data_IF_918520222870
#
_entry.id   IF_918520222870
#
_cell.length_a   1.000
_cell.length_b   1.000
_cell.length_c   1.000
_cell.angle_alpha   90.00
_cell.angle_beta   90.00
_cell.angle_gamma   90.00
#
_symmetry.space_group_name_H-M   'P 1'
#
loop_
_entity.id
_entity.type
_entity.pdbx_description
1 polymer ?
#
# COMPACT_ATOMS: atom_id res chain seq x y z
N UNK A 1 -16.63 -20.49 22.33
CA UNK A 1 -15.57 -19.90 22.35
C UNK A 1 -15.22 -18.90 21.09
N UNK A 2 -14.84 -17.48 21.38
CA UNK A 2 -14.54 -16.93 20.33
C UNK A 2 -13.45 -17.57 18.86
N UNK A 3 -14.04 -17.47 17.79
CA UNK A 3 -13.03 -18.35 17.04
C UNK A 3 -11.63 -17.41 16.54
N UNK A 4 -10.09 -17.79 17.05
CA UNK A 4 -9.25 -17.53 17.42
C UNK A 4 -8.70 -17.55 15.22
N UNK A 5 -8.37 -16.77 14.68
CA UNK A 5 -7.83 -16.63 13.88
C UNK A 5 -6.55 -16.79 13.80
N UNK A 6 -5.90 -17.48 12.29
CA UNK A 6 -4.20 -17.23 12.37
C UNK A 6 -3.76 -15.74 11.99
N UNK A 7 -4.47 -14.79 11.58
CA UNK A 7 -3.76 -13.60 11.77
C UNK A 7 -3.91 -12.93 13.01
N UNK A 8 -4.72 -13.20 13.77
CA UNK A 8 -4.92 -12.38 14.70
C UNK A 8 -3.62 -13.51 15.78
N UNK A 9 -3.00 -14.45 15.97
CA UNK A 9 -2.36 -15.71 16.20
C UNK A 9 -0.67 -14.74 15.58
N UNK A 10 -0.86 -14.49 14.60
CA UNK A 10 0.19 -13.62 13.93
C UNK A 10 1.00 -12.36 14.95
N UNK A 11 -0.72 -11.43 14.86
CA UNK A 11 -0.35 -10.19 15.43
C UNK A 11 -0.60 -9.93 16.98
N UNK A 12 -0.31 -11.08 17.54
CA UNK A 12 -0.05 -11.31 19.00
C UNK A 12 1.08 -12.11 19.10
N UNK A 13 2.22 -12.70 18.64
CA UNK A 13 3.45 -12.51 17.83
C UNK A 13 4.20 -11.12 17.62
N UNK A 14 3.73 -10.62 16.73
CA UNK A 14 4.32 -9.00 16.60
C UNK A 14 4.06 -8.33 17.74
N UNK A 15 3.25 -8.19 19.00
CA UNK A 15 2.31 -7.76 19.41
C UNK A 15 1.60 -6.61 19.07
N UNK A 16 1.08 -6.40 18.41
CA UNK A 16 0.14 -5.45 17.56
C UNK A 16 -1.67 -5.85 17.81
N UNK A 17 -2.05 -6.59 18.61
CA UNK A 17 -3.02 -6.79 18.88
C UNK A 17 -3.69 -5.90 19.64
N UNK A 18 -5.56 -5.35 19.74
CA UNK A 18 -5.93 -4.83 20.91
C UNK A 18 -5.75 -5.64 22.01
N UNK A 19 -5.93 -5.15 23.46
CA UNK A 19 -5.71 -5.61 24.52
C UNK A 19 -6.94 -6.56 24.44
N UNK A 20 -8.11 -6.42 24.22
CA UNK A 20 -9.14 -7.22 24.38
C UNK A 20 -8.86 -8.63 23.70
N UNK A 21 -8.55 -8.37 22.28
CA UNK A 21 -8.19 -10.00 21.78
C UNK A 21 -6.81 -10.43 21.94
N UNK A 22 -5.91 -9.76 22.91
CA UNK A 22 -4.47 -10.47 23.32
C UNK A 22 -5.42 -11.48 24.52
N UNK A 23 -6.18 -10.89 25.56
CA UNK A 23 -6.72 -12.14 26.27
C UNK A 23 -7.18 -13.17 25.89
N UNK A 24 -7.91 -13.19 24.46
CA UNK A 24 -9.11 -14.22 24.11
C UNK A 24 -7.49 -15.19 23.06
N UNK A 25 -7.05 -14.46 22.39
CA UNK A 25 -5.88 -15.20 22.06
C UNK A 25 -5.22 -16.48 23.18
N UNK A 26 -4.71 -14.97 24.03
CA UNK A 26 -4.23 -15.89 25.48
C UNK A 26 -4.96 -17.12 25.88
N UNK A 27 -6.24 -16.88 26.10
CA UNK A 27 -7.20 -18.09 26.96
C UNK A 27 -7.01 -19.44 25.42
N UNK A 28 -7.17 -19.06 24.37
CA UNK A 28 -7.04 -19.98 23.65
C UNK A 28 -6.02 -20.69 23.33
N UNK A 29 -4.85 -20.05 23.56
CA UNK A 29 -3.44 -20.87 23.98
C UNK A 29 -3.17 -21.74 25.09
N UNK A 30 -4.16 -20.83 26.23
CA UNK A 30 -4.02 -22.25 26.94
C UNK A 30 -4.55 -23.34 27.08
N UNK A 31 -5.78 -23.56 26.23
CA UNK A 31 -6.66 -24.83 26.20
C UNK A 31 -5.84 -25.65 24.78
N UNK A 32 -5.47 -24.89 24.33
CA UNK A 32 -4.36 -25.30 22.82
C UNK A 32 -2.98 -25.40 23.03
N UNK A 33 -2.28 -25.99 23.58
CA UNK A 33 -1.40 -26.80 23.75
C UNK A 33 0.36 -26.59 22.16
N UNK A 34 -0.85 -27.13 21.51
CA UNK A 34 -0.18 -27.56 20.62
C UNK A 34 0.42 -26.19 19.81
N UNK A 35 -0.62 -25.34 19.39
CA UNK A 35 -0.12 -24.05 18.84
C UNK A 35 0.25 -23.21 19.74
N UNK A 36 0.07 -23.38 21.29
CA UNK A 36 1.13 -22.67 21.82
C UNK A 36 2.49 -22.87 21.74
N UNK A 37 3.20 -24.52 21.79
CA UNK A 37 3.98 -24.78 21.35
C UNK A 37 4.89 -24.10 19.97
N UNK A 38 3.94 -23.72 19.00
CA UNK A 38 3.83 -23.38 17.74
C UNK A 38 4.39 -22.31 17.77
N UNK A 39 3.30 -21.26 18.43
CA UNK A 39 3.50 -19.89 18.78
C UNK A 39 4.66 -19.37 19.41
N UNK A 40 5.11 -20.45 20.72
CA UNK A 40 6.86 -19.88 21.19
C UNK A 40 8.41 -20.20 20.18
N UNK A 41 7.94 -21.02 19.30
CA UNK A 41 9.16 -21.48 18.81
C UNK A 41 9.45 -20.23 17.23
N UNK A 42 7.87 -19.26 16.73
CA UNK A 42 7.59 -18.17 16.19
C UNK A 42 8.94 -17.32 17.04
N UNK A 43 8.07 -17.07 18.30
CA UNK A 43 8.46 -16.33 18.90
C UNK A 43 10.34 -15.77 19.49
N UNK A 44 10.77 -17.23 19.76
CA UNK A 44 12.04 -17.64 19.54
C UNK A 44 12.74 -17.43 18.76
N UNK A 45 12.41 -17.66 17.07
CA UNK A 45 12.83 -17.03 15.89
C UNK A 45 12.19 -15.63 15.89
N UNK A 46 11.95 -14.73 16.16
CA UNK A 46 11.88 -13.82 15.73
C UNK A 46 12.97 -12.92 16.98
N UNK A 47 12.72 -13.01 18.26
CA UNK A 47 13.73 -12.63 19.38
C UNK A 47 15.55 -13.44 18.18
N UNK A 48 15.82 -14.12 17.97
CA UNK A 48 17.04 -14.32 17.39
C UNK A 48 17.33 -13.87 16.23
N UNK A 49 16.56 -13.50 15.23
CA UNK A 49 16.45 -12.25 14.25
C UNK A 49 16.69 -10.86 14.72
N UNK A 50 15.97 -10.92 15.83
CA UNK A 50 16.35 -9.20 16.33
C UNK A 50 17.47 -9.39 17.06
N UNK A 51 17.87 -10.17 17.87
CA UNK A 51 19.15 -10.22 18.28
C UNK A 51 20.56 -10.22 16.81
N UNK A 52 20.35 -10.85 15.77
CA UNK A 52 20.95 -10.78 14.61
C UNK A 52 20.99 -9.91 14.07
N UNK A 53 20.64 -9.05 14.14
CA UNK A 53 19.78 -7.82 13.59
C UNK A 53 20.22 -6.31 14.08
N UNK A 54 20.19 -6.48 15.81
CA UNK A 54 20.65 -5.54 16.53
C UNK A 54 21.76 -4.74 15.71
N UNK A 55 22.99 -4.82 15.31
CA UNK A 55 23.82 -4.28 15.03
C UNK A 55 23.47 -3.22 13.62
N UNK A 56 22.74 -3.77 12.87
CA UNK A 56 21.96 -3.24 11.36
C UNK A 56 21.08 -2.16 11.92
N UNK A 57 19.84 -2.32 13.17
CA UNK A 57 19.03 -1.58 13.61
C UNK A 57 19.68 -0.41 14.72
N UNK A 58 21.08 -0.79 15.00
CA UNK A 58 21.81 0.44 15.74
C UNK A 58 22.80 1.20 14.86
N UNK A 59 22.46 1.29 13.42
CA UNK A 59 23.34 2.02 12.68
C UNK A 59 22.76 3.26 12.50
N UNK A 60 23.47 4.49 12.05
CA UNK A 60 23.07 5.88 12.22
C UNK A 60 22.06 5.86 10.52
N UNK A 61 20.98 6.38 10.70
CA UNK A 61 20.09 6.54 9.52
C UNK A 61 20.76 7.45 8.82
N UNK A 62 21.00 7.27 7.39
CA UNK A 62 21.64 8.01 6.34
C UNK A 62 20.89 9.20 6.40
N UNK A 63 21.87 10.27 5.75
CA UNK A 63 21.30 12.24 6.37
C UNK A 63 20.32 12.20 4.97
N UNK A 64 20.20 10.89 4.08
CA UNK A 64 18.81 11.32 2.82
C UNK A 64 18.05 10.62 3.85
N UNK A 65 17.25 10.61 4.44
CA UNK A 65 16.21 10.08 5.38
C UNK A 65 15.59 11.21 6.57
N UNK A 66 16.84 12.07 6.89
CA UNK A 66 16.32 13.08 7.49
C UNK A 66 15.35 13.69 6.74
N UNK A 67 14.03 13.82 7.61
CA UNK A 67 12.38 14.73 7.41
C UNK A 67 12.71 16.08 6.16
N UNK A 68 13.95 16.54 6.51
CA UNK A 68 14.13 18.15 5.72
C UNK A 68 14.69 17.45 4.34
N UNK A 69 15.57 16.55 4.58
CA UNK A 69 15.76 15.99 2.88
C UNK A 69 14.52 15.69 1.76
N UNK A 70 13.96 14.83 2.70
CA UNK A 70 12.67 14.35 2.11
C UNK A 70 12.03 15.31 1.57
N UNK A 71 11.65 16.49 2.21
CA UNK A 71 10.86 17.18 2.41
C UNK A 71 11.33 17.85 1.04
N UNK A 72 12.97 18.16 0.48
CA UNK A 72 13.05 18.99 -0.50
C UNK A 72 12.63 17.99 -1.24
N UNK A 73 13.10 17.31 -1.40
CA UNK A 73 12.94 15.85 -3.21
C UNK A 73 11.01 16.04 -3.13
N UNK A 74 10.36 16.00 -2.12
CA UNK A 74 8.88 15.77 -2.30
C UNK A 74 8.28 17.16 -2.75
N UNK A 75 8.95 18.41 -2.23
CA UNK A 75 8.71 19.53 -2.94
C UNK A 75 8.78 19.75 -4.74
N UNK A 76 7.59 19.31 -4.80
CA UNK A 76 7.31 18.99 -6.70
C UNK A 76 7.54 20.36 -6.75
N UNK A 77 8.31 20.97 -7.74
CA UNK A 77 8.84 22.45 -8.34
C UNK A 77 7.39 22.87 -8.58
N UNK A 78 7.25 23.92 -8.37
CA UNK A 78 5.97 24.91 -9.07
C UNK A 78 5.82 24.90 -10.30
N UNK A 79 6.62 24.67 -10.79
CA UNK A 79 6.83 24.41 -12.38
C UNK A 79 6.57 23.51 -12.84
N UNK A 80 6.14 22.07 -12.63
CA UNK A 80 5.55 21.42 -12.90
C UNK A 80 4.16 21.67 -12.90
N UNK A 81 3.43 22.23 -11.98
CA UNK A 81 2.45 22.61 -12.09
C UNK A 81 1.89 23.97 -13.34
N UNK A 82 2.90 24.54 -13.61
CA UNK A 82 2.99 25.24 -15.02
C UNK A 82 2.50 24.65 -16.42
N UNK A 83 3.28 23.66 -16.27
CA UNK A 83 3.33 22.45 -17.17
C UNK A 83 1.66 21.38 -17.72
N UNK A 84 1.48 21.81 -16.57
CA UNK A 84 -0.42 21.30 -16.40
C UNK A 84 -1.26 22.07 -17.12
N UNK A 85 -0.81 23.16 -17.18
CA UNK A 85 -2.17 24.37 -17.93
C UNK A 85 -1.71 24.24 -19.46
N UNK A 86 -0.52 24.23 -20.20
CA UNK A 86 -0.36 23.80 -21.71
C UNK A 86 -1.30 22.41 -22.10
N UNK A 87 -0.82 21.32 -21.00
CA UNK A 87 -1.13 19.89 -21.35
C UNK A 87 -2.76 20.11 -21.40
N UNK A 88 -3.99 20.77 -20.68
CA UNK A 88 -5.11 20.59 -20.41
C UNK A 88 -5.60 21.32 -21.38
N UNK A 89 -5.07 22.36 -22.50
CA UNK A 89 -4.91 23.06 -23.51
C UNK A 89 -5.40 22.14 -24.86
N UNK A 90 -4.07 21.63 -24.86
CA UNK A 90 -3.99 20.74 -25.75
C UNK A 90 -4.69 19.82 -25.60
N UNK A 91 -4.98 19.16 -24.53
CA UNK A 91 -6.18 17.62 -24.64
C UNK A 91 -7.11 18.12 -25.20
N UNK A 92 -8.19 19.20 -25.06
CA UNK A 92 -9.23 19.94 -25.00
C UNK A 92 -9.07 19.81 -26.87
N UNK A 93 -8.59 20.12 -27.35
CA UNK A 93 -8.39 20.92 -28.53
C UNK A 93 -8.12 19.20 -29.46
N UNK A 94 -7.42 18.51 -28.95
CA UNK A 94 -7.65 17.24 -29.94
C UNK A 94 -9.05 16.72 -29.56
N UNK A 95 -9.34 16.72 -28.40
CA UNK A 95 -11.08 16.19 -28.15
C UNK A 95 -12.40 16.71 -29.01
N UNK A 96 -11.80 18.29 -28.88
CA UNK A 96 -12.75 18.71 -29.80
C UNK A 96 -12.56 18.19 -31.60
N UNK A 97 -11.38 18.23 -31.96
CA UNK A 97 -11.41 17.59 -33.17
C UNK A 97 -11.61 16.50 -33.60
N UNK A 98 -11.25 15.66 -32.75
CA UNK A 98 -11.39 13.95 -32.42
C UNK A 98 -13.19 14.18 -32.80
N UNK A 99 -14.15 14.48 -31.77
CA UNK A 99 -15.58 14.62 -31.52
C UNK A 99 -16.26 14.86 -33.12
N UNK A 100 -15.92 15.84 -33.65
CA UNK A 100 -16.51 16.61 -35.13
C UNK A 100 -16.31 15.29 -36.18
N UNK A 101 -14.90 14.47 -36.03
CA UNK A 101 -14.88 13.52 -37.01
C UNK A 101 -15.76 12.25 -36.95
N UNK A 102 -16.57 11.96 -35.54
CA UNK A 102 -16.79 10.56 -35.30
C UNK A 102 -18.39 11.09 -36.04
N UNK A 103 -18.88 11.99 -36.21
CA UNK A 103 -20.13 12.81 -36.67
C UNK A 103 -20.41 12.54 -38.35
N UNK A 104 -19.14 12.90 -38.77
CA UNK A 104 -19.07 12.36 -40.26
C UNK A 104 -19.42 11.35 -40.47
N UNK A 105 -18.57 10.16 -39.97
CA UNK A 105 -18.74 8.86 -39.86
C UNK A 105 -19.85 8.10 -39.88
N UNK A 106 -20.87 8.48 -38.48
CA UNK A 106 -22.14 8.51 -38.22
C UNK A 106 -22.90 8.93 -39.62
N UNK A 107 -22.41 9.79 -40.74
CA UNK A 107 -23.68 10.24 -41.60
C UNK A 107 -23.05 9.24 -42.72
N UNK A 108 -21.93 8.81 -43.21
CA UNK A 108 -21.38 7.99 -44.03
C UNK A 108 -21.46 6.19 -44.18
N UNK A 109 -21.92 6.32 -42.90
CA UNK A 109 -21.98 4.83 -42.56
C UNK A 109 -23.17 4.63 -42.86
N UNK A 110 -24.79 5.69 -42.35
CA UNK A 110 -26.11 5.61 -43.07
C UNK A 110 -26.37 5.55 -44.36
N UNK A 111 -25.63 6.22 -45.54
CA UNK A 111 -25.51 6.22 -46.75
C UNK A 111 -25.05 4.90 -47.63
N UNK A 112 -24.16 3.97 -46.82
CA UNK A 112 -23.65 2.73 -47.27
C UNK A 112 -24.95 1.37 -46.99
N UNK A 113 -25.52 1.84 -46.09
CA UNK A 113 -26.59 1.03 -45.55
C UNK A 113 -27.96 1.29 -46.12
N UNK A 114 -28.21 1.90 -47.06
CA UNK A 114 -29.43 2.27 -47.96
C UNK A 114 -29.57 1.93 -49.28
N UNK A 115 -28.21 0.92 -49.36
CA UNK A 115 -27.68 0.78 -50.90
C UNK A 115 -27.75 -0.71 -51.83
#
# INVERSE_FOLDING_TARGET
MPTITEIEIQLYIDHSLPEERNRAVKQYLYDDLTTAQRVGAYERHADALRRALSPVAEMPLPSIFEPSALETELSLSPLRRLNSIAGAILTAVIAYIGWGWWRVLEEQIAHFLVR
#
